data_IF_269904390580
#
_entry.id   IF_269904390580
#
_cell.length_a   1.000
_cell.length_b   1.000
_cell.length_c   1.000
_cell.angle_alpha   90.00
_cell.angle_beta   90.00
_cell.angle_gamma   90.00
#
_symmetry.space_group_name_H-M   'P 1'
#
loop_
_entity.id
_entity.type
_entity.pdbx_description
1 polymer ?
#
# COMPACT_ATOMS: atom_id res chain seq x y z
N UNK A 1 -9.23 -47.82 15.07
CA UNK A 1 -8.79 -46.71 14.13
C UNK A 1 -8.83 -45.50 14.46
N UNK A 2 -7.46 -45.29 14.17
CA UNK A 2 -7.03 -43.96 14.27
C UNK A 2 -7.25 -42.74 13.96
N UNK A 3 -8.04 -42.42 14.30
CA UNK A 3 -8.37 -41.01 13.58
C UNK A 3 -7.35 -40.07 14.09
N UNK A 4 -5.99 -39.57 12.66
CA UNK A 4 -5.16 -38.63 12.64
C UNK A 4 -6.26 -37.28 13.00
N UNK A 5 -6.37 -36.80 13.99
CA UNK A 5 -6.35 -35.47 14.35
C UNK A 5 -5.43 -34.81 13.72
N UNK A 6 -6.02 -33.73 12.42
CA UNK A 6 -4.73 -32.88 11.69
C UNK A 6 -4.75 -32.22 12.53
N UNK A 7 -3.62 -31.71 13.98
CA UNK A 7 -3.69 -30.49 14.72
C UNK A 7 -3.72 -29.34 13.53
N UNK A 8 -4.67 -28.42 13.59
CA UNK A 8 -4.50 -27.33 13.52
C UNK A 8 -2.83 -26.76 12.64
N UNK A 9 -2.78 -26.47 12.37
CA UNK A 9 -1.57 -25.60 12.08
C UNK A 9 -0.80 -24.51 12.91
N UNK A 10 -0.08 -24.61 13.76
CA UNK A 10 0.07 -23.43 14.86
C UNK A 10 -0.11 -22.02 14.53
N UNK A 11 -0.11 -22.09 13.04
CA UNK A 11 0.05 -20.76 12.16
C UNK A 11 -0.64 -21.14 11.03
N UNK A 12 -1.85 -20.73 10.56
CA UNK A 12 -2.90 -21.06 9.51
C UNK A 12 -2.22 -20.11 8.03
N UNK A 13 -1.66 -20.81 7.23
CA UNK A 13 -0.67 -19.72 6.45
C UNK A 13 -1.68 -18.55 6.05
N UNK A 14 -2.57 -18.71 5.67
CA UNK A 14 -3.45 -17.31 5.68
C UNK A 14 -3.09 -16.38 6.37
N UNK A 15 -2.62 -16.32 7.41
CA UNK A 15 -2.33 -15.07 8.61
C UNK A 15 -0.91 -14.99 8.32
N UNK A 16 0.01 -15.73 8.46
CA UNK A 16 1.17 -15.16 8.12
C UNK A 16 0.93 -14.45 6.67
N UNK A 17 0.30 -14.93 5.53
CA UNK A 17 0.23 -13.87 4.33
C UNK A 17 -0.44 -12.76 4.82
N UNK A 18 -1.18 -12.63 5.66
CA UNK A 18 -2.18 -11.22 5.98
C UNK A 18 -0.68 -10.57 6.68
N UNK A 19 0.36 -10.81 7.56
CA UNK A 19 1.02 -10.33 8.14
C UNK A 19 2.34 -9.97 7.19
N UNK A 20 2.49 -10.85 6.78
CA UNK A 20 3.49 -10.33 5.14
C UNK A 20 3.38 -9.01 4.54
N UNK A 21 1.92 -9.37 3.66
CA UNK A 21 1.38 -8.53 3.52
C UNK A 21 1.11 -7.18 3.83
N UNK A 22 0.57 -6.87 5.16
CA UNK A 22 0.61 -5.25 6.26
C UNK A 22 2.08 -4.75 6.12
N UNK A 23 3.14 -5.65 6.27
CA UNK A 23 4.67 -5.50 6.28
C UNK A 23 4.70 -4.50 4.84
N UNK A 24 4.20 -5.27 3.94
CA UNK A 24 4.63 -5.15 2.27
C UNK A 24 4.00 -3.65 2.28
N UNK A 25 3.01 -3.15 2.66
CA UNK A 25 2.21 -2.08 2.52
C UNK A 25 3.04 -0.88 3.41
N UNK A 26 3.29 -1.41 4.58
CA UNK A 26 4.05 -0.19 5.53
C UNK A 26 5.14 0.05 4.50
N UNK A 27 6.11 -1.04 4.10
CA UNK A 27 7.30 -0.74 3.59
C UNK A 27 6.93 0.28 2.19
N UNK A 28 5.94 0.10 1.38
CA UNK A 28 5.72 0.78 0.19
C UNK A 28 4.93 2.33 0.44
N UNK A 29 4.40 1.85 1.72
CA UNK A 29 4.11 3.59 2.21
C UNK A 29 5.09 4.49 2.44
N UNK A 30 6.10 4.29 2.87
CA UNK A 30 7.78 5.29 2.80
C UNK A 30 8.33 5.27 1.29
N UNK A 31 8.14 4.81 0.69
CA UNK A 31 8.90 4.61 -0.73
C UNK A 31 7.87 5.48 -1.47
N UNK A 32 8.98 5.42 -2.80
CA UNK A 32 8.54 6.48 -3.88
C UNK A 32 7.50 5.55 -4.11
N UNK A 33 5.99 6.49 -4.59
CA UNK A 33 5.17 6.32 -5.22
C UNK A 33 4.87 7.06 -6.39
N UNK A 34 5.80 8.15 -6.85
CA UNK A 34 5.95 9.03 -8.63
C UNK A 34 7.59 9.53 -8.41
N UNK A 35 8.00 9.10 -9.58
CA UNK A 35 8.94 9.54 -10.27
C UNK A 35 8.60 10.71 -11.09
N UNK A 36 9.11 11.90 -11.01
CA UNK A 36 8.74 13.25 -11.90
C UNK A 36 10.45 13.62 -12.47
N UNK A 37 10.46 13.18 -13.83
CA UNK A 37 11.38 13.80 -14.74
C UNK A 37 10.91 14.91 -15.35
N UNK A 38 11.87 16.02 -15.21
CA UNK A 38 11.93 17.40 -15.48
C UNK A 38 13.06 17.77 -16.55
N UNK A 39 12.96 17.85 -18.21
CA UNK A 39 13.48 17.95 -18.60
C UNK A 39 13.69 19.62 -19.19
N UNK A 40 14.87 20.34 -18.35
CA UNK A 40 14.58 21.68 -18.93
C UNK A 40 15.42 22.03 -20.19
N UNK A 41 14.94 23.38 -21.20
CA UNK A 41 15.70 22.65 -22.29
C UNK A 41 16.36 23.80 -22.85
N UNK A 42 16.38 24.45 -21.38
CA UNK A 42 17.89 25.13 -21.51
C UNK A 42 19.05 24.64 -20.55
N UNK A 43 19.76 23.91 -20.66
CA UNK A 43 20.57 23.41 -20.65
C UNK A 43 21.40 22.09 -20.13
N UNK A 44 20.28 21.12 -20.49
CA UNK A 44 20.11 19.51 -20.57
C UNK A 44 20.23 19.08 -18.88
N UNK A 45 19.81 19.70 -18.31
CA UNK A 45 19.51 19.40 -16.56
C UNK A 45 18.31 18.34 -16.63
N UNK A 46 18.40 17.57 -16.76
CA UNK A 46 17.40 16.58 -16.10
C UNK A 46 17.12 16.30 -14.40
N UNK A 47 16.50 16.66 -14.12
CA UNK A 47 15.79 16.56 -12.15
C UNK A 47 14.70 15.36 -12.54
N UNK A 48 15.02 14.71 -11.38
CA UNK A 48 14.49 13.50 -11.23
C UNK A 48 13.97 14.12 -9.27
N UNK A 49 12.73 14.53 -9.32
CA UNK A 49 12.30 14.59 -8.10
C UNK A 49 11.25 13.12 -7.89
N UNK A 50 11.58 12.61 -6.98
CA UNK A 50 10.74 11.56 -6.18
C UNK A 50 9.68 11.89 -5.29
N UNK A 51 8.79 11.61 -5.14
CA UNK A 51 7.82 12.04 -4.55
C UNK A 51 7.47 10.27 -3.07
N UNK A 52 7.75 10.31 -2.62
CA UNK A 52 7.48 9.22 -1.07
C UNK A 52 5.94 9.06 -1.06
N UNK A 53 5.80 8.07 -0.64
CA UNK A 53 3.95 8.04 -0.22
C UNK A 53 3.68 8.63 0.97
N UNK A 54 4.76 9.11 1.96
CA UNK A 54 4.45 10.03 2.72
C UNK A 54 4.16 11.62 2.67
N UNK A 55 4.42 11.93 1.28
CA UNK A 55 4.71 13.40 0.97
C UNK A 55 2.95 13.71 0.08
N UNK A 56 2.27 11.94 -0.04
CA UNK A 56 0.72 12.47 -0.77
C UNK A 56 -0.05 11.58 0.64
N UNK A 57 -1.09 10.76 0.20
CA UNK A 57 -1.75 9.80 1.01
C UNK A 57 -1.28 8.96 1.68
N UNK A 58 0.04 8.32 1.48
CA UNK A 58 0.59 7.21 2.23
C UNK A 58 0.47 7.63 3.61
N UNK A 59 0.72 8.55 4.27
CA UNK A 59 0.80 8.19 5.65
C UNK A 59 -0.67 7.66 6.09
N UNK A 60 -1.71 7.99 5.48
CA UNK A 60 -3.10 7.25 6.02
C UNK A 60 -2.77 5.78 5.73
N UNK A 61 -2.15 5.51 4.72
CA UNK A 61 -1.78 3.97 4.25
C UNK A 61 -0.28 3.52 5.22
N UNK A 62 0.01 3.81 5.40
CA UNK A 62 1.17 3.79 7.13
C UNK A 62 0.28 3.34 8.08
N UNK A 63 -0.60 4.47 8.67
CA UNK A 63 -1.22 4.43 9.51
C UNK A 63 -2.01 2.94 9.57
N UNK A 64 -2.79 3.14 8.64
CA UNK A 64 -4.18 1.61 8.30
C UNK A 64 -3.40 0.11 8.55
N UNK A 65 -2.13 0.46 7.50
CA UNK A 65 -1.39 -0.91 7.59
C UNK A 65 -0.47 -0.96 9.00
N UNK A 66 -0.22 -0.39 9.78
CA UNK A 66 0.15 -0.43 10.99
C UNK A 66 -0.65 -0.90 12.40
N UNK A 67 -1.97 -0.07 12.23
CA UNK A 67 -2.89 -0.86 13.02
C UNK A 67 -3.47 -2.17 12.47
N UNK A 68 -3.24 -2.43 11.38
CA UNK A 68 -3.85 -3.96 10.82
C UNK A 68 -3.02 -4.91 11.29
N UNK A 69 -1.51 -4.59 11.01
CA UNK A 69 -0.66 -5.50 11.67
C UNK A 69 -0.62 -5.27 13.43
N UNK A 70 -1.00 -4.88 13.62
CA UNK A 70 -1.00 -4.69 15.16
C UNK A 70 -2.16 -5.69 15.84
N UNK A 71 -3.61 -5.17 15.19
CA UNK A 71 -4.28 -6.35 15.16
C UNK A 71 -4.11 -8.04 14.73
N UNK A 72 -3.47 -8.32 13.88
CA UNK A 72 -3.10 -9.27 13.33
C UNK A 72 -1.87 -9.93 14.01
N UNK A 73 -1.24 -9.42 14.83
CA UNK A 73 -0.24 -9.34 15.74
C UNK A 73 -0.83 -10.13 17.05
N UNK A 74 -1.83 -9.14 17.43
CA UNK A 74 -2.22 -9.41 18.91
C UNK A 74 -3.65 -10.61 18.63
N UNK A 75 -3.82 -10.65 17.23
CA UNK A 75 -4.71 -11.97 16.94
C UNK A 75 -3.53 -13.17 17.56
N UNK A 76 -2.67 -13.25 16.65
CA UNK A 76 -1.39 -14.35 16.76
C UNK A 76 -1.30 -14.65 18.00
N UNK A 77 -1.45 -13.73 19.09
CA UNK A 77 -0.75 -13.68 20.40
C UNK A 77 -1.58 -14.71 21.21
N UNK A 78 -2.70 -14.39 20.89
CA UNK A 78 -4.27 -15.03 21.88
C UNK A 78 -4.81 -15.95 21.78
N UNK A 79 -4.33 -16.83 20.59
CA UNK A 79 -5.02 -17.87 19.73
C UNK A 79 -6.42 -18.44 20.25
N UNK A 80 -7.37 -16.87 20.24
CA UNK A 80 -8.85 -17.27 20.14
C UNK A 80 -8.81 -16.48 18.81
N UNK A 81 -10.19 -17.06 18.56
CA UNK A 81 -11.31 -16.54 16.91
C UNK A 81 -11.40 -15.12 17.46
N UNK A 82 -10.34 -13.99 17.57
CA UNK A 82 -11.00 -12.57 17.31
C UNK A 82 -11.72 -11.94 16.23
N UNK A 83 -12.78 -12.35 15.57
CA UNK A 83 -13.23 -11.67 14.56
C UNK A 83 -13.56 -10.40 14.87
N UNK A 84 -13.40 -9.34 15.67
CA UNK A 84 -12.92 -8.02 15.74
C UNK A 84 -12.27 -7.68 15.04
N UNK A 85 -10.55 -8.39 15.44
CA UNK A 85 -9.46 -8.20 15.07
C UNK A 85 -9.22 -8.53 13.58
N UNK A 86 -9.86 -9.44 13.07
CA UNK A 86 -10.07 -9.52 11.16
C UNK A 86 -11.14 -8.37 10.90
N UNK A 87 -12.05 -8.48 11.48
CA UNK A 87 -13.26 -7.45 10.68
C UNK A 87 -12.36 -6.14 10.81
N UNK A 88 -11.10 -6.10 11.60
CA UNK A 88 -10.92 -4.42 11.65
C UNK A 88 -10.22 -4.35 11.06
N UNK A 89 -8.98 -5.41 10.84
CA UNK A 89 -7.53 -5.59 9.81
C UNK A 89 -7.91 -5.44 8.63
N UNK A 90 -9.53 -5.90 8.02
CA UNK A 90 -9.94 -6.35 6.84
C UNK A 90 -10.10 -5.02 6.43
N UNK A 91 -11.09 -4.08 7.17
CA UNK A 91 -11.83 -2.55 6.95
C UNK A 91 -10.44 -1.72 6.64
N UNK A 92 -9.24 -2.37 7.72
CA UNK A 92 -8.02 -1.21 7.25
C UNK A 92 -7.04 -1.52 6.04
N UNK A 93 -7.08 -2.76 5.72
CA UNK A 93 -6.89 -3.20 4.07
C UNK A 93 -7.18 -2.79 3.23
N UNK A 94 -8.81 -2.59 3.24
CA UNK A 94 -9.56 -2.16 2.23
C UNK A 94 -9.55 -0.49 2.19
N UNK A 95 -9.16 0.19 3.24
CA UNK A 95 -9.22 1.70 3.28
C UNK A 95 -7.64 1.69 2.65
N UNK A 96 -6.21 1.49 2.22
CA UNK A 96 -5.15 1.38 2.29
C UNK A 96 -5.29 1.19 0.51
N UNK A 97 -5.93 -0.23 0.36
CA UNK A 97 -6.07 -0.79 -1.20
C UNK A 97 -6.61 0.17 -1.97
N UNK A 98 -8.31 1.04 -1.30
CA UNK A 98 -8.91 2.04 -2.11
C UNK A 98 -7.82 3.47 -2.25
N UNK A 99 -7.72 3.58 -1.02
CA UNK A 99 -6.58 4.72 -1.46
C UNK A 99 -5.60 4.61 -2.49
N UNK A 100 -4.83 3.22 -2.20
CA UNK A 100 -3.61 3.30 -3.79
C UNK A 100 -3.76 3.01 -4.90
N UNK A 101 -5.21 2.72 -5.18
CA UNK A 101 -5.77 2.40 -6.44
C UNK A 101 -6.42 4.15 -7.11
N UNK A 102 -6.70 4.72 -6.00
CA UNK A 102 -7.43 6.24 -6.93
C UNK A 102 -6.26 7.06 -6.70
N UNK A 103 -5.09 7.13 -6.36
CA UNK A 103 -3.68 7.06 -6.33
C UNK A 103 -3.21 6.82 -7.66
N UNK A 104 -3.23 5.57 -8.11
CA UNK A 104 -2.79 4.80 -9.56
C UNK A 104 -3.10 5.21 -10.64
N UNK A 105 -4.68 5.86 -10.36
CA UNK A 105 -5.61 6.24 -11.15
C UNK A 105 -5.45 8.07 -11.88
N UNK A 106 -5.50 8.51 -10.51
CA UNK A 106 -5.35 10.11 -10.71
C UNK A 106 -3.70 10.18 -11.18
N UNK A 107 -2.46 9.45 -10.93
CA UNK A 107 -1.46 9.44 -11.75
C UNK A 107 -1.58 8.99 -12.84
N UNK A 108 -2.33 8.23 -13.48
CA UNK A 108 -2.36 7.62 -14.89
C UNK A 108 -3.28 8.82 -16.40
N UNK A 109 -4.56 9.72 -14.84
CA UNK A 109 -4.74 10.74 -15.69
C UNK A 109 -4.06 12.08 -15.41
N UNK A 110 -3.15 12.13 -14.53
CA UNK A 110 -3.39 13.71 -13.84
C UNK A 110 -1.43 13.56 -14.61
N UNK A 111 -0.72 12.95 -15.52
CA UNK A 111 0.35 13.46 -16.38
C UNK A 111 0.46 14.88 -16.95
N UNK A 112 -0.93 15.50 -17.07
CA UNK A 112 -1.24 17.03 -17.33
C UNK A 112 -1.53 17.63 -15.71
N UNK A 113 -1.62 17.12 -14.81
CA UNK A 113 -2.35 18.22 -13.81
C UNK A 113 -1.41 18.10 -12.56
N UNK A 114 -0.20 17.40 -12.54
CA UNK A 114 0.51 17.58 -11.60
C UNK A 114 2.14 18.32 -11.73
N UNK A 115 2.09 18.53 -12.94
CA UNK A 115 3.15 19.85 -13.64
C UNK A 115 2.71 21.00 -13.04
N UNK A 116 1.33 21.33 -13.04
CA UNK A 116 0.60 22.89 -12.68
C UNK A 116 1.00 23.49 -11.81
N UNK A 117 0.66 22.64 -10.23
CA UNK A 117 0.38 22.95 -8.98
C UNK A 117 1.52 22.84 -7.78
N UNK A 118 2.26 22.21 -8.05
CA UNK A 118 3.65 22.55 -7.48
C UNK A 118 5.00 22.30 -7.82
N UNK A 119 5.28 22.83 -9.33
CA UNK A 119 6.30 22.97 -9.50
C UNK A 119 6.72 24.10 -9.41
N UNK A 120 7.69 24.61 -8.70
CA UNK A 120 8.45 26.22 -8.65
C UNK A 120 8.02 27.09 -10.19
N UNK A 121 6.79 27.84 -10.38
CA UNK A 121 7.20 28.54 -11.51
C UNK A 121 8.17 29.24 -11.96
N UNK A 122 9.06 28.86 -12.93
CA UNK A 122 9.90 28.80 -13.71
C UNK A 122 9.71 29.37 -14.73
N UNK A 123 9.98 30.70 -14.72
CA UNK A 123 9.49 31.83 -16.39
C UNK A 123 10.29 31.29 -17.09
N UNK A 124 9.16 30.99 -17.84
CA UNK A 124 9.88 30.70 -19.78
C UNK A 124 10.13 29.56 -20.12
N UNK A 125 10.44 28.38 -19.50
CA UNK A 125 10.64 27.42 -19.56
C UNK A 125 9.79 26.52 -19.83
N UNK A 126 9.48 25.93 -21.59
CA UNK A 126 8.70 24.78 -21.80
C UNK A 126 9.05 23.64 -21.26
N UNK A 127 8.54 22.95 -19.68
CA UNK A 127 8.80 21.67 -18.98
C UNK A 127 8.44 20.73 -19.79
N UNK A 128 8.78 19.85 -20.25
CA UNK A 128 8.29 18.34 -20.27
C UNK A 128 8.31 17.63 -19.21
N UNK A 129 7.37 17.09 -18.32
CA UNK A 129 7.03 16.81 -17.13
C UNK A 129 6.66 15.28 -17.41
N UNK A 130 7.39 14.50 -17.34
CA UNK A 130 7.58 12.80 -17.54
C UNK A 130 7.06 12.17 -16.07
N UNK A 131 5.96 11.63 -15.54
CA UNK A 131 5.47 10.84 -14.34
C UNK A 131 5.77 9.69 -14.58
N UNK A 132 6.50 8.95 -14.13
CA UNK A 132 6.71 7.53 -13.77
C UNK A 132 6.42 6.76 -12.75
N UNK A 133 5.92 5.69 -12.83
CA UNK A 133 5.00 5.14 -11.69
C UNK A 133 6.22 4.44 -10.54
N UNK A 134 6.31 4.43 -9.49
CA UNK A 134 7.03 4.52 -8.14
C UNK A 134 6.80 3.09 -7.82
N UNK A 135 7.91 2.48 -7.46
CA UNK A 135 7.47 0.89 -6.86
C UNK A 135 6.82 0.84 -5.76
N UNK A 136 7.12 1.83 -4.72
CA UNK A 136 6.25 1.86 -3.49
C UNK A 136 4.57 1.71 -3.93
N UNK A 137 3.87 2.75 -4.61
CA UNK A 137 2.45 2.47 -4.62
C UNK A 137 2.20 1.31 -5.34
N UNK A 138 3.17 0.38 -6.26
CA UNK A 138 3.17 -1.07 -6.59
C UNK A 138 2.54 -1.44 -5.66
N UNK A 139 3.63 -1.85 -4.78
CA UNK A 139 3.82 -2.85 -3.30
C UNK A 139 2.92 -2.19 -2.27
N UNK A 140 2.38 -1.22 -2.34
CA UNK A 140 0.83 -0.91 -1.35
C UNK A 140 -0.17 -1.40 -1.87
N UNK A 141 -0.11 -1.25 -3.47
CA UNK A 141 -1.58 -1.59 -3.99
C UNK A 141 -1.41 -3.39 -4.07
N UNK A 142 -0.63 -4.06 -4.17
CA UNK A 142 -0.57 -5.52 -4.40
C UNK A 142 -0.53 -6.04 -2.79
N UNK A 143 0.01 -5.36 -1.92
CA UNK A 143 0.34 -5.86 -0.41
C UNK A 143 -1.39 -5.55 0.01
N UNK A 144 -2.11 -4.66 -0.17
CA UNK A 144 -3.41 -4.18 0.31
C UNK A 144 -4.37 -5.33 -0.26
N UNK A 145 -4.63 -5.47 -1.31
CA UNK A 145 -5.39 -6.72 -2.05
C UNK A 145 -4.90 -8.15 -1.61
N UNK A 146 -3.92 -8.52 -1.75
CA UNK A 146 -3.62 -9.66 -1.22
C UNK A 146 -3.67 -10.16 0.28
N UNK A 147 -3.33 -8.61 1.23
CA UNK A 147 -4.01 -8.97 2.66
C UNK A 147 -5.42 -9.03 3.17
N UNK A 148 -6.08 -8.00 2.07
CA UNK A 148 -7.42 -8.19 1.71
C UNK A 148 -7.91 -9.39 1.43
N UNK A 149 -7.77 -10.27 0.89
CA UNK A 149 -8.22 -11.79 0.05
C UNK A 149 -7.68 -12.55 1.33
N UNK A 150 -6.57 -12.69 1.81
CA UNK A 150 -6.16 -13.79 2.65
C UNK A 150 -6.50 -13.46 3.83
N UNK A 151 -6.94 -12.13 4.58
CA UNK A 151 -8.00 -11.68 5.84
C UNK A 151 -9.57 -11.91 5.35
N UNK A 152 -10.24 -11.76 3.84
CA UNK A 152 -11.15 -12.36 3.92
C UNK A 152 -11.42 -14.09 4.32
N UNK A 153 -10.77 -14.79 3.33
CA UNK A 153 -10.49 -15.71 3.76
C UNK A 153 -10.86 -16.91 4.78
N UNK A 154 -9.91 -15.95 5.54
CA UNK A 154 -9.59 -16.25 7.10
C UNK A 154 -10.76 -15.91 7.81
N UNK A 155 -11.42 -14.75 7.60
CA UNK A 155 -13.21 -14.37 8.10
C UNK A 155 -14.44 -15.44 7.65
N UNK A 156 -14.50 -15.34 6.44
CA UNK A 156 -15.42 -16.66 5.93
C UNK A 156 -15.02 -17.88 6.59
N UNK A 157 -14.15 -18.50 6.90
CA UNK A 157 -13.61 -19.71 7.70
C UNK A 157 -14.21 -19.69 9.28
N UNK A 158 -14.07 -18.70 9.50
CA UNK A 158 -14.63 -18.62 10.93
C UNK A 158 -15.77 -18.55 11.30
N UNK A 159 -16.28 -17.90 10.10
CA UNK A 159 -17.93 -17.12 10.24
C UNK A 159 -18.71 -18.71 10.26
#
# INVERSE_FOLDING_TARGET
MVTWNVANPKYPLPLLVSVVAAVLVIVGSVNSWADVRTEAYVGNEIRILSVNGTDADGYVTLAAATLALILLIWRLARRHSNLLALGGSLVLLFISGVLSVTNLMDLNVSSGAFSAHNLPKLDGAFLRSQVDLGWGLIVVTVGSWAGLTSVAYQFRREW
#
